data_IF_308048285003
#
_entry.id   IF_308048285003
#
_cell.length_a   1.000
_cell.length_b   1.000
_cell.length_c   1.000
_cell.angle_alpha   90.00
_cell.angle_beta   90.00
_cell.angle_gamma   90.00
#
_symmetry.space_group_name_H-M   'P 1'
#
loop_
_entity.id
_entity.type
_entity.pdbx_description
1 polymer ?
#
# COMPACT_ATOMS: atom_id res chain seq x y z
N UNK A 1 20.37 19.36 -0.06
CA UNK A 1 20.04 18.60 -0.66
C UNK A 1 19.90 17.73 0.08
N UNK A 2 18.06 18.12 -0.24
CA UNK A 2 16.92 17.22 1.02
C UNK A 2 16.89 16.08 0.29
N UNK A 3 17.74 14.64 1.27
CA UNK A 3 17.12 13.31 1.01
C UNK A 3 15.70 12.85 0.67
N UNK A 4 15.78 12.36 -0.58
CA UNK A 4 14.36 11.36 -0.31
C UNK A 4 13.73 11.01 0.71
N UNK A 5 14.81 10.17 1.26
CA UNK A 5 13.96 9.62 2.52
C UNK A 5 13.51 11.21 3.32
N UNK A 6 14.64 12.47 3.71
CA UNK A 6 13.58 13.46 4.58
C UNK A 6 12.51 13.86 4.16
N UNK A 7 12.29 14.21 2.61
CA UNK A 7 10.71 14.25 1.66
C UNK A 7 9.67 13.81 2.34
N UNK A 8 9.97 12.59 2.29
CA UNK A 8 8.64 11.34 2.39
C UNK A 8 8.58 11.45 3.60
N UNK A 9 9.32 11.19 5.19
CA UNK A 9 9.43 11.33 6.34
C UNK A 9 8.53 12.70 6.50
N UNK A 10 9.01 13.53 6.41
CA UNK A 10 8.50 15.19 6.44
C UNK A 10 7.01 15.08 5.93
N UNK A 11 6.53 14.95 4.98
CA UNK A 11 5.15 14.29 4.27
C UNK A 11 3.80 13.37 5.51
N UNK A 12 4.90 12.47 5.61
CA UNK A 12 3.63 11.56 6.08
C UNK A 12 3.53 12.02 7.60
N UNK A 13 4.69 12.29 8.44
CA UNK A 13 4.80 13.12 9.59
C UNK A 13 3.19 14.43 9.43
N UNK A 14 3.50 15.23 8.49
CA UNK A 14 2.41 16.56 8.40
C UNK A 14 1.21 16.17 7.99
N UNK A 15 1.09 15.03 7.59
CA UNK A 15 -0.13 14.12 7.18
C UNK A 15 -0.94 14.65 5.81
N UNK A 16 0.33 15.25 4.63
CA UNK A 16 0.25 15.61 3.59
C UNK A 16 1.01 15.03 2.66
N UNK A 17 -0.17 13.69 2.26
CA UNK A 17 0.83 12.69 1.31
C UNK A 17 -0.05 12.60 0.08
N UNK A 18 0.01 13.56 -0.95
CA UNK A 18 -0.92 13.68 -2.33
C UNK A 18 -0.64 12.48 -2.27
N UNK A 19 -0.43 11.29 -2.83
CA UNK A 19 -0.13 10.41 -3.46
C UNK A 19 -0.90 8.98 -2.86
N UNK A 20 -1.12 9.51 -0.87
CA UNK A 20 -1.76 8.63 -0.76
C UNK A 20 -3.45 8.50 -0.65
N UNK A 21 -3.93 8.36 -1.96
CA UNK A 21 -5.55 8.44 -2.15
C UNK A 21 -6.59 7.40 -1.65
N UNK A 22 -6.03 6.62 -1.25
CA UNK A 22 -6.87 5.42 -0.78
C UNK A 22 -7.59 4.80 -1.73
N UNK A 23 -7.23 5.15 -3.30
CA UNK A 23 -7.53 4.12 -3.82
C UNK A 23 -6.71 3.43 -4.84
N UNK A 24 -7.15 1.54 -5.32
CA UNK A 24 -6.12 0.82 -5.81
C UNK A 24 -6.21 1.48 -7.52
N UNK A 25 -5.14 1.82 -7.96
CA UNK A 25 -5.25 2.05 -9.49
C UNK A 25 -5.72 0.63 -10.15
N UNK A 26 -6.80 1.77 -11.29
CA UNK A 26 -7.44 1.15 -12.23
C UNK A 26 -6.45 -0.01 -12.82
N UNK A 27 -5.74 -0.31 -13.38
CA UNK A 27 -4.51 -1.40 -13.52
C UNK A 27 -4.54 -2.48 -12.97
N UNK A 28 -4.40 -2.13 -11.32
CA UNK A 28 -4.17 -3.53 -10.36
C UNK A 28 -5.81 -4.33 -10.51
N UNK A 29 -6.34 -3.83 -10.32
CA UNK A 29 -8.14 -3.78 -10.51
C UNK A 29 -8.20 -4.70 -12.08
N UNK A 30 -8.04 -4.11 -12.93
CA UNK A 30 -7.93 -5.01 -14.23
C UNK A 30 -7.61 -6.32 -14.02
N UNK A 31 -6.13 -6.10 -13.58
CA UNK A 31 -5.50 -7.27 -13.34
C UNK A 31 -6.01 -8.69 -12.92
N UNK A 32 -6.48 -8.09 -11.29
CA UNK A 32 -6.88 -9.36 -10.33
C UNK A 32 -8.61 -9.56 -11.67
N UNK A 33 -9.40 -8.63 -11.89
CA UNK A 33 -11.04 -8.89 -12.65
C UNK A 33 -10.70 -10.04 -13.96
N UNK A 34 -9.47 -9.77 -14.57
CA UNK A 34 -9.11 -10.47 -15.85
C UNK A 34 -9.23 -11.82 -15.04
N UNK A 35 -9.31 -11.78 -14.05
CA UNK A 35 -8.83 -13.11 -13.45
C UNK A 35 -7.46 -14.37 -14.30
N UNK A 36 -6.52 -13.86 -15.34
CA UNK A 36 -5.40 -14.60 -16.14
C UNK A 36 -4.29 -15.16 -15.24
N UNK A 37 -4.18 -13.84 -13.70
CA UNK A 37 -3.15 -14.63 -12.81
C UNK A 37 -3.93 -14.98 -11.65
N UNK A 38 -4.18 -15.75 -11.44
CA UNK A 38 -4.92 -16.51 -10.07
C UNK A 38 -4.01 -16.35 -8.71
N UNK A 39 -4.78 -15.96 -7.57
CA UNK A 39 -4.34 -15.49 -6.22
C UNK A 39 -3.19 -16.34 -6.19
N UNK A 40 -1.92 -15.71 -5.57
CA UNK A 40 -0.56 -16.65 -5.20
C UNK A 40 -0.39 -15.37 -4.10
N UNK A 41 1.06 -15.25 -4.70
CA UNK A 41 2.64 -14.01 -3.39
C UNK A 41 2.04 -12.93 -4.29
N UNK A 42 2.05 -11.57 -3.34
CA UNK A 42 2.21 -10.66 -3.54
C UNK A 42 2.92 -9.69 -2.95
N UNK A 43 4.06 -8.80 -3.66
CA UNK A 43 4.72 -7.94 -2.96
C UNK A 43 4.17 -6.37 -3.48
N UNK A 44 3.95 -5.74 -2.29
CA UNK A 44 3.74 -4.34 -2.50
C UNK A 44 5.19 -3.30 -1.69
N UNK A 45 5.94 -2.99 -2.89
CA UNK A 45 7.44 -1.87 -2.75
C UNK A 45 6.60 -0.41 -2.69
N UNK A 46 7.13 0.10 -1.64
CA UNK A 46 6.55 1.11 -0.81
C UNK A 46 5.04 1.08 -1.09
N UNK A 47 4.91 0.18 -0.32
CA UNK A 47 3.13 0.11 0.12
C UNK A 47 2.46 1.24 1.26
N UNK A 48 3.09 2.19 1.16
CA UNK A 48 2.83 3.47 2.17
C UNK A 48 1.67 2.70 2.96
N UNK A 49 0.78 3.12 3.22
CA UNK A 49 -0.49 3.27 4.13
C UNK A 49 -1.34 1.64 3.47
N UNK A 50 -0.60 1.02 2.83
CA UNK A 50 -1.10 -0.03 2.48
C UNK A 50 -2.53 -0.29 1.73
N UNK A 51 -2.40 0.28 0.73
CA UNK A 51 -4.04 0.50 -0.06
C UNK A 51 -3.87 -0.86 -1.27
N UNK A 52 -2.80 -0.94 -2.14
CA UNK A 52 -2.83 -1.88 -2.49
C UNK A 52 -2.65 -3.45 -2.02
N UNK A 53 -1.64 -3.56 -1.49
CA UNK A 53 -1.71 -4.90 -0.32
C UNK A 53 -2.77 -5.12 0.25
N UNK A 54 -3.80 -4.24 0.69
CA UNK A 54 -5.23 -4.54 1.54
C UNK A 54 -6.13 -5.12 0.37
N UNK A 55 -5.80 -3.90 -0.60
CA UNK A 55 -6.93 -4.65 -1.77
C UNK A 55 -7.10 -6.28 -2.15
N UNK A 56 -5.32 -6.60 -2.60
CA UNK A 56 -4.82 -7.89 -2.68
C UNK A 56 -5.02 -8.86 -1.85
N UNK A 57 -4.79 -8.47 -0.68
CA UNK A 57 -5.39 -9.59 0.37
C UNK A 57 -6.54 -10.01 0.45
N UNK A 58 -7.79 -8.74 0.12
CA UNK A 58 -9.53 -9.30 -0.12
C UNK A 58 -9.66 -9.95 -1.21
N UNK A 59 -8.66 -9.94 -2.48
CA UNK A 59 -9.02 -11.12 -3.62
C UNK A 59 -8.49 -12.03 -3.31
N UNK A 60 -8.00 -12.68 -2.00
CA UNK A 60 -7.24 -13.66 -2.12
C UNK A 60 -6.37 -13.87 -2.21
N UNK A 61 -5.00 -13.19 -2.50
CA UNK A 61 -3.51 -12.88 -2.38
C UNK A 61 -2.93 -12.91 -1.22
N UNK A 62 -1.92 -13.29 -0.93
CA UNK A 62 -0.89 -13.42 0.00
C UNK A 62 -0.18 -11.96 -0.24
N UNK A 63 -0.53 -11.35 0.29
CA UNK A 63 0.23 -9.50 -0.02
C UNK A 63 1.20 -9.44 1.16
N UNK A 64 2.07 -9.19 1.13
CA UNK A 64 3.18 -8.41 1.86
C UNK A 64 3.35 -6.78 1.10
N UNK A 65 3.75 -6.00 2.23
CA UNK A 65 3.91 -4.93 1.68
C UNK A 65 4.98 -4.25 2.51
N UNK A 66 6.18 -3.17 1.77
CA UNK A 66 7.08 -2.78 2.43
C UNK A 66 7.61 -1.12 1.86
N UNK A 67 7.64 -0.44 3.14
CA UNK A 67 7.77 0.67 3.08
C UNK A 67 8.98 1.48 3.93
N UNK A 68 9.58 1.99 3.90
CA UNK A 68 10.64 2.88 4.69
C UNK A 68 10.23 3.72 5.77
N UNK A 69 8.95 4.23 5.50
CA UNK A 69 8.28 4.92 6.53
C UNK A 69 7.47 4.41 7.35
N UNK A 70 8.07 4.32 8.37
CA UNK A 70 7.76 3.77 9.90
C UNK A 70 6.06 4.27 10.21
N UNK A 71 5.90 5.57 10.09
CA UNK A 71 4.26 5.86 10.31
C UNK A 71 3.20 5.03 9.09
N UNK A 72 4.11 5.27 7.76
CA UNK A 72 3.16 4.66 6.97
C UNK A 72 2.48 3.30 7.28
N UNK A 73 3.82 2.75 7.71
CA UNK A 73 3.31 0.92 8.20
C UNK A 73 2.66 0.84 9.18
N UNK A 74 2.65 1.03 10.32
CA UNK A 74 1.42 1.54 11.40
C UNK A 74 0.44 1.60 10.47
N UNK A 75 0.06 3.02 9.76
CA UNK A 75 -0.95 3.18 9.45
C UNK A 75 -2.02 2.07 8.63
N UNK A 76 -0.65 1.49 7.83
CA UNK A 76 -1.55 -0.01 7.18
C UNK A 76 -1.82 -1.22 7.93
N UNK A 77 -0.71 -1.33 9.07
CA UNK A 77 -0.78 -2.56 9.62
C UNK A 77 -2.54 -2.42 10.75
N UNK A 78 -2.52 -0.70 11.11
CA UNK A 78 -4.20 -0.24 11.84
C UNK A 78 -5.36 -0.93 10.70
N UNK A 79 -4.92 -0.51 9.51
CA UNK A 79 -6.32 -0.31 8.34
C UNK A 79 -6.29 -1.72 8.41
N UNK A 80 -5.41 -3.17 7.98
CA UNK A 80 -5.72 -4.42 8.66
C UNK A 80 -6.16 -4.81 9.16
N UNK A 81 -5.84 -4.48 10.59
CA UNK A 81 -6.56 -4.65 12.03
C UNK A 81 -8.02 -4.58 12.00
N UNK A 82 -9.03 -3.20 10.67
CA UNK A 82 -9.76 -3.11 11.20
C UNK A 82 -10.53 -3.71 9.87
N UNK A 83 -10.00 -4.54 9.32
CA UNK A 83 -10.49 -4.79 7.91
C UNK A 83 -10.19 -6.45 7.95
N UNK A 84 -9.72 -7.36 8.95
CA UNK A 84 -10.01 -8.71 8.91
C UNK A 84 -11.48 -8.84 10.23
#
# INVERSE_FOLDING_TARGET
>A
MFSRRGFFWMRYLRGKTPWDTNITPPEVVRLVAEGRTPPGRALDLGCGTGTNALYLARQGWQADGVDFIGQAVRAARRKAARRA
#
